data_IF_741365690781
#
_entry.id   IF_741365690781
#
_cell.length_a   1.000
_cell.length_b   1.000
_cell.length_c   1.000
_cell.angle_alpha   90.00
_cell.angle_beta   90.00
_cell.angle_gamma   90.00
#
_symmetry.space_group_name_H-M   'P 1'
#
loop_
_entity.id
_entity.type
_entity.pdbx_description
1 polymer ?
#
# COMPACT_ATOMS: atom_id res chain seq x y z
N UNK A 1 8.36 6.55 3.10
CA UNK A 1 7.33 5.58 1.67
C UNK A 1 7.43 6.63 0.81
N UNK A 2 7.97 6.47 -0.67
CA UNK A 2 7.56 7.30 -1.75
C UNK A 2 7.22 6.82 -2.51
N UNK A 3 5.98 6.50 -3.26
CA UNK A 3 5.58 5.66 -4.45
C UNK A 3 6.14 6.56 -5.50
N UNK A 4 7.21 6.11 -5.88
CA UNK A 4 7.57 6.58 -7.56
C UNK A 4 6.46 6.07 -8.64
N UNK A 5 6.49 7.34 -9.20
CA UNK A 5 5.38 7.56 -10.75
C UNK A 5 3.63 7.51 -10.27
N UNK A 6 2.99 7.34 -9.25
CA UNK A 6 1.49 7.32 -8.82
C UNK A 6 1.31 8.44 -7.87
N UNK A 7 1.67 8.87 -7.10
CA UNK A 7 1.72 10.11 -6.27
C UNK A 7 2.70 11.16 -5.72
N UNK A 8 2.86 12.16 -6.26
CA UNK A 8 3.73 13.41 -5.81
C UNK A 8 3.94 12.97 -4.28
N UNK A 9 6.07 13.63 -4.35
CA UNK A 9 6.04 13.60 -3.06
C UNK A 9 5.42 14.55 -2.13
N UNK A 10 4.79 15.45 -2.65
CA UNK A 10 4.20 16.71 -1.87
C UNK A 10 2.65 16.18 -1.70
N UNK A 11 2.59 15.49 -2.51
CA UNK A 11 1.12 14.92 -2.15
C UNK A 11 0.78 13.86 -0.97
N UNK A 12 1.73 13.38 -1.42
CA UNK A 12 2.71 12.05 0.23
C UNK A 12 2.39 12.54 1.62
N UNK A 13 3.49 14.11 1.30
CA UNK A 13 3.32 14.64 2.65
C UNK A 13 2.11 15.09 3.07
N UNK A 14 1.22 15.40 2.01
CA UNK A 14 -0.23 16.01 2.79
C UNK A 14 -1.13 15.22 3.13
N UNK A 15 -1.32 14.39 2.06
CA UNK A 15 -2.01 13.16 2.81
C UNK A 15 -1.80 12.56 3.94
N UNK A 16 -0.50 12.61 4.13
CA UNK A 16 0.62 12.19 5.84
C UNK A 16 -0.02 13.26 6.74
N UNK A 17 -0.25 14.55 6.51
CA UNK A 17 -0.45 15.61 7.73
C UNK A 17 -2.11 15.42 7.62
N UNK A 18 -2.92 15.39 6.92
CA UNK A 18 -4.58 15.05 6.52
C UNK A 18 -4.26 13.80 7.78
N UNK A 19 -3.34 13.08 7.80
CA UNK A 19 -3.80 11.38 9.04
C UNK A 19 -4.24 10.14 7.76
N UNK A 20 -3.96 10.08 6.32
CA UNK A 20 -4.14 9.34 5.65
C UNK A 20 -2.64 8.92 5.45
N UNK A 21 -2.42 7.36 6.10
CA UNK A 21 -1.36 6.23 6.29
C UNK A 21 -1.63 6.12 4.81
N UNK A 22 -0.97 6.20 3.78
CA UNK A 22 -0.75 5.21 2.36
C UNK A 22 -0.35 3.97 2.42
N UNK A 23 -0.78 2.93 2.99
CA UNK A 23 -0.53 1.45 3.33
C UNK A 23 -0.45 0.47 2.08
N UNK A 24 0.92 1.23 1.12
CA UNK A 24 0.93 0.25 -0.10
C UNK A 24 2.39 -0.99 -0.22
N UNK A 25 2.62 -1.71 -0.69
CA UNK A 25 3.55 -2.55 -0.75
C UNK A 25 4.47 -2.31 -0.91
N UNK A 26 6.02 -2.96 -0.36
CA UNK A 26 7.05 -2.37 -0.43
C UNK A 26 7.90 -3.04 -1.95
N UNK A 27 8.07 -1.74 -2.92
CA UNK A 27 8.64 -1.99 -3.53
C UNK A 27 10.04 -1.86 -4.21
N UNK A 28 11.04 -2.86 -4.59
CA UNK A 28 12.36 -2.85 -4.72
C UNK A 28 13.54 -1.44 -4.88
N UNK A 29 12.44 -0.29 -5.55
CA UNK A 29 12.93 1.05 -5.90
C UNK A 29 12.29 1.91 -4.41
N UNK A 30 11.56 1.42 -3.48
CA UNK A 30 11.53 2.74 -2.53
C UNK A 30 12.67 2.57 -1.21
N UNK A 31 12.99 3.88 -0.85
CA UNK A 31 13.68 4.43 0.09
C UNK A 31 13.13 3.58 1.09
N UNK A 32 14.07 2.89 1.72
CA UNK A 32 13.87 2.08 2.94
C UNK A 32 14.02 3.04 3.84
N UNK A 33 12.97 3.27 4.43
CA UNK A 33 11.97 3.87 5.80
C UNK A 33 11.49 3.01 6.54
N UNK A 34 12.02 2.85 8.12
CA UNK A 34 11.40 1.75 8.99
C UNK A 34 9.80 2.36 8.68
N UNK A 35 9.46 0.71 8.24
CA UNK A 35 7.77 0.84 8.35
C UNK A 35 7.22 0.45 10.07
N UNK A 36 6.06 1.12 10.18
CA UNK A 36 5.27 0.86 11.42
C UNK A 36 4.89 -0.44 11.54
N UNK A 37 4.70 -1.23 13.08
CA UNK A 37 4.84 -2.40 13.42
C UNK A 37 3.08 -2.80 13.04
N UNK A 38 2.35 -1.71 12.87
CA UNK A 38 0.94 -1.79 12.53
C UNK A 38 0.85 -1.68 11.07
N UNK A 39 1.51 -1.17 10.72
CA UNK A 39 1.28 -0.86 9.01
C UNK A 39 1.78 -2.36 8.41
N UNK A 40 2.61 -3.04 9.11
CA UNK A 40 2.79 -4.59 8.67
C UNK A 40 1.88 -5.55 8.72
N UNK A 41 1.57 -5.09 9.97
CA UNK A 41 0.05 -6.11 10.30
C UNK A 41 -1.45 -6.03 9.44
N UNK A 42 -1.62 -4.80 9.04
CA UNK A 42 -2.53 -4.08 8.04
C UNK A 42 -1.93 -4.70 6.76
N UNK A 43 -0.88 -4.76 6.15
CA UNK A 43 -0.50 -5.17 5.01
C UNK A 43 -0.57 -7.02 4.96
N UNK A 44 -0.66 -7.43 6.40
CA UNK A 44 -0.79 -8.76 6.05
C UNK A 44 -2.33 -8.88 5.83
N UNK A 45 -2.87 -8.16 6.61
CA UNK A 45 -4.49 -8.17 6.24
C UNK A 45 -4.79 -8.11 4.88
N UNK A 46 -4.32 -7.17 4.50
CA UNK A 46 -4.66 -6.73 2.88
C UNK A 46 -4.69 -7.85 1.80
N UNK A 47 -3.04 -8.50 2.28
CA UNK A 47 -2.83 -9.21 1.51
C UNK A 47 -3.95 -10.69 1.36
N UNK A 48 -4.87 -11.16 2.43
CA UNK A 48 -5.33 -12.37 2.29
C UNK A 48 -6.74 -11.68 1.53
N UNK A 49 -7.22 -10.56 1.83
CA UNK A 49 -8.53 -9.85 1.11
C UNK A 49 -7.56 -9.62 -0.40
N UNK A 50 -6.61 -9.52 -0.36
CA UNK A 50 -6.36 -9.19 -2.10
C UNK A 50 -6.50 -10.53 -2.90
N UNK A 51 -5.52 -11.82 -2.19
CA UNK A 51 -5.88 -13.08 -2.33
C UNK A 51 -7.07 -13.39 -2.60
N UNK A 52 -8.24 -13.26 -1.96
CA UNK A 52 -9.64 -13.67 -2.05
C UNK A 52 -9.81 -13.15 -3.52
N UNK A 53 -9.89 -11.70 -3.24
CA UNK A 53 -10.37 -10.84 -4.42
C UNK A 53 -10.04 -11.12 -5.97
N UNK A 54 -8.16 -11.82 -6.28
CA UNK A 54 -8.08 -12.06 -6.84
C UNK A 54 -8.64 -13.31 -7.46
N UNK A 55 -8.61 -14.56 -6.59
CA UNK A 55 -9.52 -15.28 -6.91
C UNK A 55 -10.96 -15.71 -7.18
N UNK A 56 -11.49 -14.28 -7.04
CA UNK A 56 -12.72 -13.66 -7.33
C UNK A 56 -12.70 -13.39 -8.95
N UNK A 57 -11.95 -12.51 -8.56
CA UNK A 57 -12.10 -12.02 -10.34
C UNK A 57 -11.44 -12.54 -11.27
N UNK A 58 -10.81 -13.62 -11.35
CA UNK A 58 -10.10 -14.94 -12.30
C UNK A 58 -11.20 -16.08 -12.42
N UNK A 59 -12.06 -16.32 -11.42
CA UNK A 59 -13.47 -17.03 -11.02
C UNK A 59 -14.22 -16.53 -11.91
N UNK A 60 -14.20 -15.48 -11.91
CA UNK A 60 -15.64 -14.81 -12.65
C UNK A 60 -15.38 -13.69 -13.68
N UNK A 61 -13.99 -14.10 -14.26
CA UNK A 61 -13.84 -13.03 -15.59
C UNK A 61 -14.25 -11.84 -15.52
N UNK A 62 -13.70 -10.98 -14.56
CA UNK A 62 -14.64 -9.10 -15.00
C UNK A 62 -13.56 -8.94 -15.36
#
# INVERSE_FOLDING_TARGET
MVIKNYISKDLFEKLFVDGIHLITKVRKNMKNKAMDYIDKVILRKRAIIESIYNVLKNTYQI
#
